data_IF_458577550219
#
_entry.id   IF_458577550219
#
_cell.length_a   1.000
_cell.length_b   1.000
_cell.length_c   1.000
_cell.angle_alpha   90.00
_cell.angle_beta   90.00
_cell.angle_gamma   90.00
#
_symmetry.space_group_name_H-M   'P 1'
#
loop_
_entity.id
_entity.type
_entity.pdbx_description
1 polymer ?
#
# COMPACT_ATOMS: atom_id res chain seq x y z
N UNK A 1 5.48 0.26 12.48
CA UNK A 1 3.89 0.45 11.73
C UNK A 1 4.62 0.07 9.86
N UNK A 2 2.80 0.00 10.09
CA UNK A 2 2.57 -0.48 8.55
C UNK A 2 1.82 0.17 7.73
N UNK A 3 2.01 0.52 6.88
CA UNK A 3 1.72 0.98 5.51
C UNK A 3 0.77 0.09 4.00
N UNK A 4 0.04 0.82 3.93
CA UNK A 4 -0.97 0.27 2.43
C UNK A 4 -0.65 1.67 1.31
N UNK A 5 -0.08 0.85 0.02
CA UNK A 5 -0.15 1.86 -1.14
C UNK A 5 -1.05 0.54 -1.92
N UNK A 6 -2.42 1.55 -2.56
CA UNK A 6 -3.59 0.99 -3.40
C UNK A 6 -3.58 1.41 -4.47
N UNK A 7 -2.96 0.43 -5.35
CA UNK A 7 -2.95 0.64 -6.78
C UNK A 7 -4.36 0.57 -7.24
N UNK A 8 -4.71 0.95 -8.24
CA UNK A 8 -5.46 0.29 -9.28
C UNK A 8 -5.04 -0.68 -10.17
N UNK A 9 -6.26 -1.13 -10.47
CA UNK A 9 -5.52 -2.59 -10.86
C UNK A 9 -5.29 -2.82 -12.47
N UNK A 10 -5.50 -1.92 -13.02
CA UNK A 10 -5.16 -1.48 -14.45
C UNK A 10 -3.61 -1.30 -15.06
N UNK A 11 -2.92 -0.90 -13.71
CA UNK A 11 -1.90 -0.14 -14.21
C UNK A 11 -0.63 -1.16 -13.75
N UNK A 12 -0.93 -2.45 -13.95
CA UNK A 12 0.40 -3.68 -13.82
C UNK A 12 2.17 -3.35 -13.93
N UNK A 13 2.00 -2.32 -14.38
CA UNK A 13 3.40 -1.85 -15.15
C UNK A 13 3.57 -1.21 -13.91
N UNK A 14 3.00 -0.23 -13.44
CA UNK A 14 3.41 0.93 -12.14
C UNK A 14 3.62 -0.46 -11.34
N UNK A 15 2.60 -1.03 -11.02
CA UNK A 15 2.53 -1.95 -9.58
C UNK A 15 4.05 -2.86 -9.28
N UNK A 16 4.23 -3.76 -10.81
CA UNK A 16 5.66 -3.92 -10.70
C UNK A 16 6.70 -3.10 -10.11
N UNK A 17 7.20 -2.13 -11.11
CA UNK A 17 7.82 -0.47 -10.68
C UNK A 17 7.61 -0.38 -9.05
N UNK A 18 6.77 0.01 -8.42
CA UNK A 18 6.26 0.58 -6.62
C UNK A 18 6.58 -0.88 -6.31
N UNK A 19 6.30 -2.13 -6.16
CA UNK A 19 7.00 -3.38 -5.54
C UNK A 19 8.51 -3.72 -5.96
N UNK A 20 9.30 -2.87 -6.82
CA UNK A 20 10.87 -3.47 -6.95
C UNK A 20 11.03 -1.85 -5.98
N UNK A 21 10.65 -0.91 -6.07
CA UNK A 21 10.85 0.42 -5.43
C UNK A 21 10.83 0.26 -3.86
N UNK A 22 9.94 -0.49 -3.40
CA UNK A 22 9.84 -0.92 -2.06
C UNK A 22 10.80 -1.78 -1.34
N UNK A 23 11.06 -3.07 -2.38
CA UNK A 23 12.82 -3.82 -2.00
C UNK A 23 13.87 -2.62 -1.88
N UNK A 24 13.68 -2.00 -3.23
CA UNK A 24 15.42 -1.34 -3.42
C UNK A 24 15.12 -0.46 -1.82
N UNK A 25 14.35 0.09 -1.51
CA UNK A 25 14.12 0.88 -0.19
C UNK A 25 14.09 0.19 1.32
N UNK A 26 13.87 -1.04 1.13
CA UNK A 26 14.24 -1.84 2.02
C UNK A 26 15.70 -2.60 1.90
N UNK A 27 16.44 -2.83 1.21
CA UNK A 27 17.94 -3.20 0.99
C UNK A 27 18.52 -2.06 1.25
N UNK A 28 18.32 -0.95 0.44
CA UNK A 28 18.97 0.22 0.81
C UNK A 28 18.90 0.96 2.35
N UNK A 29 18.01 0.06 3.21
CA UNK A 29 17.82 0.92 4.50
C UNK A 29 17.08 2.03 4.87
N UNK A 30 16.43 2.14 3.97
CA UNK A 30 15.09 3.66 3.93
C UNK A 30 14.54 2.89 4.53
N UNK A 31 13.68 2.06 4.57
CA UNK A 31 12.50 1.30 5.08
C UNK A 31 12.70 -0.06 5.92
N UNK A 32 12.19 -0.34 6.62
CA UNK A 32 12.29 -1.66 7.40
C UNK A 32 12.23 -1.40 8.78
N UNK A 33 13.48 -2.31 9.35
CA UNK A 33 13.38 -2.28 11.09
C UNK A 33 14.78 -1.33 11.28
N UNK A 34 14.60 -0.54 12.38
CA UNK A 34 16.02 0.32 12.93
C UNK A 34 16.17 1.34 12.30
N UNK A 35 15.17 2.38 12.00
CA UNK A 35 14.95 3.23 10.53
C UNK A 35 14.95 4.80 11.30
N UNK A 36 15.64 5.59 11.08
CA UNK A 36 15.01 6.99 11.71
C UNK A 36 16.49 7.51 12.69
N UNK A 37 16.65 8.51 12.56
CA UNK A 37 17.85 9.30 13.47
C UNK A 37 17.93 8.59 14.93
N UNK A 38 17.23 8.13 15.73
CA UNK A 38 17.36 6.99 16.70
C UNK A 38 17.33 5.73 16.17
N UNK A 39 16.95 5.54 15.59
CA UNK A 39 16.96 3.74 15.12
C UNK A 39 15.66 2.93 15.98
N UNK A 40 14.40 3.89 16.04
CA UNK A 40 13.76 3.76 16.26
C UNK A 40 12.40 3.26 16.13
N UNK A 41 12.38 3.63 14.94
CA UNK A 41 11.28 3.47 13.51
C UNK A 41 10.98 2.14 12.82
N UNK A 42 10.28 1.51 12.67
CA UNK A 42 10.06 0.24 12.02
C UNK A 42 9.06 0.46 11.18
N UNK A 43 9.46 0.58 9.49
CA UNK A 43 8.06 1.01 8.48
C UNK A 43 8.49 -0.25 8.12
N UNK A 44 7.03 -1.01 7.57
CA UNK A 44 6.95 -2.20 6.68
C UNK A 44 5.78 -1.56 5.69
N UNK A 45 5.76 -1.68 4.42
CA UNK A 45 5.02 -0.98 3.12
C UNK A 45 4.32 -2.80 2.11
N UNK A 46 3.23 -2.34 2.62
CA UNK A 46 2.08 -3.66 1.53
C UNK A 46 1.57 -2.81 0.14
N UNK A 47 2.40 -3.18 -1.19
CA UNK A 47 1.68 -2.78 -1.90
C UNK A 47 0.36 -3.25 -2.57
N UNK A 48 -0.63 -2.85 -2.56
CA UNK A 48 -1.74 -3.47 -3.02
C UNK A 48 -2.93 -3.25 -3.92
N UNK A 49 -2.81 -3.96 -5.61
CA UNK A 49 -3.38 -3.50 -6.64
C UNK A 49 -5.41 -4.30 -6.41
N UNK A 50 -5.89 -3.31 -6.66
CA UNK A 50 -7.19 -3.42 -6.63
C UNK A 50 -7.53 -4.23 -8.02
N UNK A 51 -9.17 -4.35 -8.05
CA UNK A 51 -9.70 -5.26 -9.43
C UNK A 51 -10.43 -4.25 -10.10
N UNK A 52 -9.92 -2.95 -10.51
CA UNK A 52 -10.06 -2.13 -11.23
C UNK A 52 -11.95 -1.30 -11.07
N UNK A 53 -12.38 -1.40 -10.15
CA UNK A 53 -13.54 -0.64 -9.78
C UNK A 53 -13.01 1.00 -9.13
N UNK A 54 -13.54 1.76 -9.50
CA UNK A 54 -13.26 3.21 -9.47
C UNK A 54 -14.35 3.43 -8.31
N UNK A 55 -15.17 2.95 -7.70
CA UNK A 55 -15.60 3.14 -6.39
C UNK A 55 -14.40 3.31 -5.13
N UNK A 56 -13.86 2.45 -5.21
CA UNK A 56 -12.79 1.94 -4.07
C UNK A 56 -11.54 3.45 -3.95
N UNK A 57 -11.60 4.07 -4.83
CA UNK A 57 -10.96 5.02 -4.68
C UNK A 57 -11.05 5.95 -3.76
N UNK A 58 -12.36 5.93 -3.51
CA UNK A 58 -13.18 6.57 -2.19
C UNK A 58 -12.39 6.06 -0.83
N UNK A 59 -12.49 7.10 0.00
CA UNK A 59 -11.31 6.48 1.52
C UNK A 59 -12.15 5.31 2.10
N UNK A 60 -13.05 5.01 2.11
CA UNK A 60 -13.52 3.71 3.15
C UNK A 60 -14.24 2.63 2.22
N UNK A 61 -14.41 3.01 1.02
CA UNK A 61 -14.44 1.80 0.23
C UNK A 61 -13.08 1.32 -0.41
N UNK A 62 -11.91 2.01 0.09
CA UNK A 62 -10.73 1.50 -0.49
C UNK A 62 -10.26 0.65 1.18
N UNK A 63 -10.61 1.07 2.48
CA UNK A 63 -10.27 0.08 3.52
C UNK A 63 -10.97 -1.11 3.23
N UNK A 64 -12.10 -0.93 2.58
CA UNK A 64 -12.93 -2.56 2.95
C UNK A 64 -12.55 -3.06 1.60
N UNK A 65 -12.03 -2.58 0.45
CA UNK A 65 -11.11 -3.37 -0.39
C UNK A 65 -10.02 -4.05 -0.59
N UNK A 66 -8.84 -3.15 0.95
CA UNK A 66 -7.90 -3.78 1.46
C UNK A 66 -8.10 -5.10 2.66
N UNK A 67 -9.14 -5.14 3.04
CA UNK A 67 -9.56 -5.98 4.53
C UNK A 67 -10.08 -7.25 3.17
N UNK A 68 -10.64 -7.35 2.18
CA UNK A 68 -10.74 -7.89 1.07
C UNK A 68 -12.62 -8.20 1.12
N UNK A 69 -13.33 -7.15 1.43
CA UNK A 69 -14.97 -6.87 0.98
C UNK A 69 -14.64 -6.16 -0.21
N UNK A 70 -16.05 -6.19 -0.44
CA UNK A 70 -16.73 -5.22 -1.70
C UNK A 70 -16.98 -3.85 -1.18
N UNK A 71 -15.74 -3.25 -1.79
CA UNK A 71 -16.18 -1.43 -1.91
C UNK A 71 -17.06 -1.33 -2.01
N UNK A 72 -17.86 -1.31 -1.10
CA UNK A 72 -18.84 -0.36 -1.14
C UNK A 72 -18.66 0.73 0.08
N UNK A 73 -18.78 2.23 -0.31
CA UNK A 73 -18.92 3.34 1.11
C UNK A 73 -19.75 2.63 2.16
N UNK A 74 -18.71 3.25 3.09
CA UNK A 74 -19.32 2.56 4.58
C UNK A 74 -20.34 4.16 4.67
N UNK A 75 -21.44 3.86 4.90
CA UNK A 75 -22.55 4.92 5.46
C UNK A 75 -21.51 5.61 7.07
N UNK A 76 -21.77 6.58 7.20
CA UNK A 76 -20.96 7.24 8.07
C UNK A 76 -22.26 7.32 9.34
#
# INVERSE_FOLDING_TARGET
>A
EHAFIYLRGEVAHVYRRLLAAVREAEEAGIIGQGRGPAGDFNLRITVHAGAGAYICGEETALLDSLEGRRGHPRLK
#
